data_IF_266219854333
#
_entry.id   IF_266219854333
#
_cell.length_a   1.000
_cell.length_b   1.000
_cell.length_c   1.000
_cell.angle_alpha   90.00
_cell.angle_beta   90.00
_cell.angle_gamma   90.00
#
_symmetry.space_group_name_H-M   'P 1'
#
loop_
_entity.id
_entity.type
_entity.pdbx_description
1 polymer ?
#
# COMPACT_ATOMS: atom_id res chain seq x y z
N UNK A 1 -24.79 -7.78 -51.48
CA UNK A 1 -24.65 -9.33 -51.72
C UNK A 1 -23.10 -9.45 -50.81
N UNK A 2 -23.49 -10.57 -50.36
CA UNK A 2 -22.42 -11.02 -49.24
C UNK A 2 -23.12 -10.39 -47.94
N UNK A 3 -23.28 -11.07 -46.65
CA UNK A 3 -22.84 -12.38 -46.30
C UNK A 3 -22.27 -12.83 -45.57
N UNK A 4 -21.83 -12.29 -44.28
CA UNK A 4 -21.44 -13.64 -43.56
C UNK A 4 -22.18 -13.69 -41.88
N UNK A 5 -22.28 -15.30 -42.17
CA UNK A 5 -22.86 -15.80 -40.74
C UNK A 5 -21.41 -16.47 -40.17
N UNK A 6 -22.20 -16.52 -38.63
CA UNK A 6 -21.13 -17.34 -37.44
C UNK A 6 -20.41 -16.72 -36.31
N UNK A 7 -20.35 -16.65 -35.51
CA UNK A 7 -20.98 -17.38 -34.44
C UNK A 7 -21.10 -16.84 -33.12
N UNK A 8 -22.62 -17.92 -32.61
CA UNK A 8 -22.70 -17.73 -31.20
C UNK A 8 -21.70 -18.05 -30.27
N UNK A 9 -20.97 -17.63 -29.48
CA UNK A 9 -20.48 -17.81 -28.21
C UNK A 9 -21.15 -17.30 -27.24
N UNK A 10 -22.42 -18.16 -26.69
CA UNK A 10 -22.57 -18.04 -24.95
C UNK A 10 -21.66 -18.46 -24.28
N UNK A 11 -21.43 -17.71 -23.19
CA UNK A 11 -20.67 -18.33 -21.94
C UNK A 11 -20.52 -17.19 -20.60
N UNK A 12 -21.39 -17.27 -19.51
CA UNK A 12 -21.03 -16.57 -18.43
C UNK A 12 -21.04 -15.72 -17.47
N UNK A 13 -22.16 -14.95 -17.44
CA UNK A 13 -22.72 -14.27 -16.40
C UNK A 13 -22.07 -14.95 -15.21
N UNK A 14 -20.97 -14.25 -14.67
CA UNK A 14 -20.17 -13.73 -13.49
C UNK A 14 -19.75 -12.66 -12.90
N UNK A 15 -20.98 -11.86 -13.02
CA UNK A 15 -20.99 -11.30 -11.60
C UNK A 15 -20.25 -11.61 -10.25
N UNK A 16 -19.02 -11.23 -10.26
CA UNK A 16 -18.44 -11.43 -8.91
C UNK A 16 -18.75 -10.50 -7.86
N UNK A 17 -20.04 -10.84 -7.26
CA UNK A 17 -20.35 -10.09 -5.93
C UNK A 17 -19.28 -10.62 -4.63
N UNK A 18 -18.39 -9.44 -4.24
CA UNK A 18 -17.43 -10.28 -3.63
C UNK A 18 -18.56 -9.70 -2.46
N UNK A 19 -19.47 -10.43 -1.54
CA UNK A 19 -19.86 -10.76 0.00
C UNK A 19 -18.98 -9.71 0.65
N UNK A 20 -19.18 -8.93 1.40
CA UNK A 20 -18.70 -8.04 2.60
C UNK A 20 -18.99 -9.15 3.99
N UNK A 21 -17.58 -9.75 4.20
CA UNK A 21 -17.75 -10.03 5.49
C UNK A 21 -17.18 -9.38 6.38
N UNK A 22 -18.12 -8.56 7.30
CA UNK A 22 -17.50 -7.59 8.33
C UNK A 22 -16.90 -8.59 9.65
N UNK A 23 -15.97 -9.24 9.16
CA UNK A 23 -15.21 -9.79 11.04
C UNK A 23 -14.43 -9.07 11.52
N UNK A 24 -15.17 -8.16 12.71
CA UNK A 24 -14.56 -7.79 13.96
C UNK A 24 -13.50 -8.44 14.06
N UNK A 25 -12.27 -7.53 14.14
CA UNK A 25 -11.19 -8.27 15.35
C UNK A 25 -10.18 -7.16 15.80
N UNK A 26 -11.03 -6.88 17.10
CA UNK A 26 -9.87 -6.24 17.64
C UNK A 26 -8.62 -7.34 18.15
N UNK A 27 -7.39 -6.92 17.61
CA UNK A 27 -6.11 -7.73 17.76
C UNK A 27 -5.55 -7.08 18.52
N UNK A 28 -5.31 -6.26 20.07
CA UNK A 28 -4.00 -5.86 20.69
C UNK A 28 -2.69 -7.25 20.19
N UNK A 29 -2.01 -7.25 19.44
CA UNK A 29 -1.10 -7.97 19.39
C UNK A 29 0.50 -7.70 20.12
N UNK A 30 0.86 -8.46 21.28
CA UNK A 30 1.86 -8.39 21.47
C UNK A 30 3.29 -8.55 20.79
N UNK A 31 4.56 -8.07 21.03
CA UNK A 31 5.65 -8.61 19.79
C UNK A 31 6.05 -9.67 19.74
N UNK A 32 5.67 -10.48 18.77
CA UNK A 32 6.30 -11.62 17.80
C UNK A 32 6.60 -11.27 16.77
N UNK A 33 8.21 -10.22 17.02
CA UNK A 33 8.73 -9.60 15.73
C UNK A 33 8.97 -10.52 14.69
N UNK A 34 9.24 -11.77 14.58
CA UNK A 34 10.10 -12.64 13.90
C UNK A 34 9.38 -12.90 12.58
N UNK A 35 7.78 -12.95 12.99
CA UNK A 35 6.80 -13.88 11.71
C UNK A 35 6.24 -12.56 11.13
N UNK A 36 6.32 -11.21 11.65
CA UNK A 36 6.01 -10.22 10.90
C UNK A 36 6.76 -9.75 9.60
N UNK A 37 7.37 -10.98 8.67
CA UNK A 37 8.40 -10.14 7.86
C UNK A 37 8.00 -11.14 6.31
N UNK A 38 7.13 -11.66 6.48
CA UNK A 38 6.57 -12.06 5.21
C UNK A 38 5.09 -11.80 4.55
N UNK A 39 4.45 -10.88 5.77
CA UNK A 39 3.04 -10.24 6.15
C UNK A 39 3.19 -8.81 5.56
N UNK A 40 2.43 -8.76 4.29
CA UNK A 40 2.93 -6.99 4.25
C UNK A 40 1.99 -5.87 5.20
N UNK A 41 2.42 -5.49 5.53
CA UNK A 41 1.40 -4.59 7.02
C UNK A 41 -0.13 -4.31 5.93
N UNK A 42 -0.69 -3.86 6.71
CA UNK A 42 -2.50 -3.26 6.51
C UNK A 42 -2.39 -2.06 5.50
N UNK A 43 -3.01 -1.97 4.77
CA UNK A 43 -3.31 -0.55 3.90
C UNK A 43 -4.60 -0.11 4.30
N UNK A 44 -5.22 1.24 4.22
CA UNK A 44 -5.99 2.00 4.84
C UNK A 44 -7.18 1.15 3.18
N UNK A 45 -8.63 1.11 4.01
CA UNK A 45 -9.67 0.82 3.56
C UNK A 45 -9.20 -0.99 2.75
N UNK A 46 -8.34 -1.71 2.90
CA UNK A 46 -7.55 -2.87 1.59
C UNK A 46 -7.48 -2.73 0.60
N UNK A 47 -7.27 -1.41 0.31
CA UNK A 47 -6.87 -0.85 -0.56
C UNK A 47 -5.12 -1.79 -1.47
N UNK A 48 -5.32 -2.60 -2.82
CA UNK A 48 -3.53 -2.85 -3.01
C UNK A 48 -2.86 -2.12 -2.85
N UNK A 49 -1.31 -2.35 -2.61
CA UNK A 49 -0.30 -1.43 -2.11
C UNK A 49 0.01 -0.63 -3.30
N UNK A 50 0.20 -0.92 -4.67
CA UNK A 50 0.17 0.07 -5.65
C UNK A 50 -0.68 1.36 -5.88
N UNK A 51 -1.75 1.33 -5.27
CA UNK A 51 -2.58 2.09 -4.71
C UNK A 51 -2.67 2.93 -4.27
N UNK A 52 -2.14 2.36 -2.72
CA UNK A 52 -1.82 3.19 -1.42
C UNK A 52 -0.82 4.23 -1.86
N UNK A 53 0.65 2.87 -2.03
CA UNK A 53 1.41 3.81 -2.49
C UNK A 53 1.68 4.88 -3.92
N UNK A 54 1.09 4.79 -4.99
CA UNK A 54 0.65 6.32 -5.77
C UNK A 54 -0.09 6.68 -5.70
N UNK A 55 -1.15 6.58 -5.07
CA UNK A 55 -2.53 7.49 -4.86
C UNK A 55 -2.83 8.04 -3.69
N UNK A 56 -2.34 7.47 -2.60
CA UNK A 56 -2.22 7.98 -1.28
C UNK A 56 -0.96 8.33 -0.61
N UNK A 57 -0.14 8.07 -0.48
CA UNK A 57 1.60 8.44 -0.27
C UNK A 57 1.70 9.28 -1.28
N UNK A 58 1.95 8.81 -2.63
CA UNK A 58 2.45 9.78 -3.42
C UNK A 58 4.15 9.34 -4.08
N UNK A 59 4.05 8.20 -4.03
CA UNK A 59 5.86 7.98 -3.95
C UNK A 59 6.05 7.04 -4.96
N UNK A 60 5.42 7.02 -6.37
CA UNK A 60 5.28 6.37 -7.15
C UNK A 60 5.44 5.10 -7.50
N UNK A 61 6.09 4.21 -8.57
CA UNK A 61 6.49 2.77 -8.67
C UNK A 61 7.71 2.35 -7.84
N UNK A 62 8.58 3.18 -8.00
CA UNK A 62 10.19 2.91 -7.87
C UNK A 62 10.99 4.07 -6.82
N UNK A 63 11.81 3.88 -6.80
CA UNK A 63 13.22 4.83 -5.77
C UNK A 63 12.76 6.42 -6.27
N UNK A 64 13.05 6.50 -7.41
CA UNK A 64 13.23 7.63 -7.72
C UNK A 64 11.98 8.95 -7.38
N UNK A 65 10.27 8.14 -7.16
CA UNK A 65 8.95 8.70 -6.95
C UNK A 65 9.20 9.11 -5.20
N UNK A 66 9.98 8.00 -4.94
CA UNK A 66 9.73 8.10 -3.13
C UNK A 66 10.59 8.69 -2.60
N UNK A 67 12.23 9.12 -3.91
CA UNK A 67 12.90 10.38 -3.36
C UNK A 67 12.19 11.29 -3.46
N UNK A 68 11.81 11.96 -4.35
CA UNK A 68 10.97 13.04 -5.13
C UNK A 68 9.71 13.60 -4.27
N UNK A 69 9.02 12.53 -3.22
CA UNK A 69 7.91 12.75 -2.93
C UNK A 69 8.33 12.72 -1.36
N UNK A 70 9.87 12.04 -0.95
CA UNK A 70 10.71 12.46 0.71
C UNK A 70 10.66 13.75 0.38
N UNK A 71 11.55 14.23 -0.86
CA UNK A 71 12.40 15.71 -0.31
C UNK A 71 11.14 16.88 -0.49
N UNK A 72 9.92 16.70 -1.01
CA UNK A 72 8.55 17.38 -1.33
C UNK A 72 7.63 17.24 -0.59
N UNK A 73 7.34 16.60 0.79
CA UNK A 73 6.17 16.21 1.10
C UNK A 73 5.65 17.31 2.73
N UNK A 74 4.77 17.82 2.75
CA UNK A 74 4.57 18.96 3.52
C UNK A 74 3.07 18.46 4.76
N UNK A 75 3.25 19.44 5.56
CA UNK A 75 2.02 18.84 6.57
C UNK A 75 0.91 18.60 5.80
N UNK A 76 0.47 19.72 4.99
CA UNK A 76 -0.34 19.65 4.34
C UNK A 76 -0.96 18.25 3.55
N UNK A 77 0.25 17.89 2.72
CA UNK A 77 0.33 16.41 2.29
C UNK A 77 -0.71 15.14 3.90
N UNK A 78 0.28 15.58 4.66
CA UNK A 78 0.50 14.14 6.06
C UNK A 78 -1.18 14.13 6.58
N UNK A 79 -1.91 15.39 6.46
CA UNK A 79 -3.26 16.07 6.28
C UNK A 79 -4.41 15.10 5.29
N UNK A 80 -3.86 15.11 4.33
CA UNK A 80 -4.72 14.70 3.43
C UNK A 80 -4.45 13.05 3.50
N UNK A 81 -2.97 12.73 3.18
CA UNK A 81 -2.97 11.01 3.87
C UNK A 81 -3.97 10.40 5.09
N UNK A 82 -4.13 11.37 6.35
CA UNK A 82 -4.95 11.12 7.68
C UNK A 82 -6.26 11.16 7.00
N UNK A 83 -7.10 11.43 5.57
CA UNK A 83 -7.91 11.65 5.62
C UNK A 83 -8.65 10.55 4.89
N UNK A 84 -7.87 10.20 4.03
CA UNK A 84 -7.82 8.87 3.02
C UNK A 84 -8.24 7.57 4.22
N UNK A 85 -7.84 7.99 5.84
CA UNK A 85 -8.33 7.03 6.33
C UNK A 85 -6.65 5.99 6.38
N UNK A 86 -5.26 6.60 6.47
CA UNK A 86 -4.59 6.56 6.64
C UNK A 86 -4.04 6.44 8.17
N UNK A 87 -3.66 5.73 9.25
CA UNK A 87 -3.56 5.81 10.59
C UNK A 87 -1.92 5.79 10.66
N UNK A 88 -1.29 6.52 12.19
CA UNK A 88 -0.01 6.50 12.25
C UNK A 88 0.74 4.91 12.29
N UNK A 89 -0.30 4.17 13.27
CA UNK A 89 0.33 2.72 13.54
C UNK A 89 0.89 2.57 11.67
N UNK A 90 -0.27 2.62 10.91
CA UNK A 90 -0.11 1.83 9.70
C UNK A 90 1.10 2.22 8.94
N UNK A 91 1.21 3.77 9.30
CA UNK A 91 2.91 4.54 8.53
C UNK A 91 4.21 3.79 9.46
N UNK A 92 3.88 3.76 10.48
CA UNK A 92 4.87 3.17 11.12
C UNK A 92 5.19 1.58 10.82
N UNK A 93 4.03 1.10 10.93
CA UNK A 93 4.10 -0.63 10.28
C UNK A 93 5.00 -0.79 9.07
N UNK A 94 4.53 0.18 8.69
CA UNK A 94 5.41 0.29 7.01
C UNK A 94 6.43 0.63 6.61
N UNK A 95 7.05 1.43 7.79
CA UNK A 95 8.00 2.05 8.11
C UNK A 95 9.13 0.83 8.28
N UNK A 96 8.77 0.14 9.51
CA UNK A 96 9.36 -0.94 10.19
C UNK A 96 9.92 -1.91 8.77
N UNK A 97 8.45 -2.59 7.97
CA UNK A 97 8.38 -3.11 7.12
C UNK A 97 9.86 -2.83 6.31
N UNK A 98 9.72 -1.56 5.17
CA UNK A 98 10.99 -1.34 4.47
C UNK A 98 12.32 -0.86 5.25
N UNK A 99 12.28 -0.87 6.40
CA UNK A 99 13.61 -0.68 6.98
C UNK A 99 14.38 -2.16 7.08
N UNK A 100 13.10 -3.59 7.69
CA UNK A 100 13.58 -4.75 7.55
C UNK A 100 14.04 -5.19 5.92
N UNK A 101 13.57 -4.72 5.04
CA UNK A 101 13.48 -4.95 3.53
C UNK A 101 14.90 -4.49 3.06
N UNK A 102 15.31 -3.39 4.00
CA UNK A 102 16.93 -2.76 3.43
C UNK A 102 17.43 -3.53 4.24
N UNK A 103 17.73 -4.31 5.62
CA UNK A 103 18.69 -4.97 6.10
C UNK A 103 19.06 -6.38 5.43
N UNK A 104 18.00 -6.83 4.65
CA UNK A 104 18.15 -8.21 4.00
C UNK A 104 18.67 -7.67 2.50
N UNK A 105 18.00 -6.67 2.09
CA UNK A 105 19.12 -6.06 0.81
C UNK A 105 19.31 -4.41 0.51
N UNK A 106 20.50 -4.03 0.72
CA UNK A 106 21.23 -2.84 1.11
C UNK A 106 21.08 -2.53 -0.12
N UNK A 107 21.44 -2.80 -1.15
CA UNK A 107 21.48 -2.57 -2.42
C UNK A 107 19.89 -2.25 -3.08
N UNK A 108 18.78 -2.37 -2.29
CA UNK A 108 17.27 -1.52 -2.77
C UNK A 108 17.20 -0.08 -2.23
N UNK A 109 17.23 0.78 -3.25
CA UNK A 109 16.86 1.72 -3.13
C UNK A 109 15.71 2.27 -2.88
N UNK A 110 14.61 1.51 -3.27
CA UNK A 110 13.40 1.64 -3.75
C UNK A 110 12.89 1.65 -1.67
N UNK A 111 13.27 0.11 -1.36
CA UNK A 111 12.88 0.21 0.11
C UNK A 111 13.29 1.16 1.50
N UNK A 112 14.57 1.76 0.85
CA UNK A 112 16.01 3.07 1.33
C UNK A 112 15.12 4.08 1.87
N UNK A 113 14.21 4.59 0.43
CA UNK A 113 13.32 6.32 0.61
C UNK A 113 12.21 5.77 0.63
N UNK A 114 11.67 4.77 0.34
CA UNK A 114 9.71 4.39 1.17
C UNK A 114 9.90 4.35 3.22
N UNK A 115 10.60 4.01 3.10
CA UNK A 115 11.48 3.66 5.10
C UNK A 115 11.76 4.97 5.33
N UNK A 116 12.49 6.04 4.87
CA UNK A 116 12.31 7.57 5.11
C UNK A 116 11.30 8.28 4.79
N UNK A 117 10.56 8.09 3.94
CA UNK A 117 9.63 8.66 3.37
C UNK A 117 8.27 8.65 4.67
N UNK A 118 8.28 7.43 5.09
CA UNK A 118 7.21 6.71 6.26
C UNK A 118 7.37 7.77 7.54
N UNK A 119 9.20 7.43 7.64
CA UNK A 119 9.55 8.31 8.96
C UNK A 119 9.37 9.52 9.09
N UNK A 120 9.61 10.34 7.69
CA UNK A 120 8.69 12.12 7.40
C UNK A 120 7.58 12.22 7.76
N UNK A 121 6.27 11.16 7.59
CA UNK A 121 5.25 11.41 7.48
C UNK A 121 4.59 10.87 9.16
N UNK A 122 5.40 10.21 9.77
CA UNK A 122 5.34 9.80 11.16
C UNK A 122 5.58 11.53 11.86
N UNK A 123 6.89 11.52 11.71
CA UNK A 123 7.19 13.01 12.03
C UNK A 123 6.59 14.54 11.77
N UNK A 124 6.10 14.33 10.75
CA UNK A 124 5.13 15.31 10.42
C UNK A 124 3.36 14.93 10.90
N UNK A 125 3.14 13.91 11.84
CA UNK A 125 1.96 13.63 11.80
C UNK A 125 0.70 14.10 12.49
#
# INVERSE_FOLDING_TARGET
MWKYLFSIFCLGANIHCYATDFGTTNNFVSPNLQLKQNVLPPTPKNIPLPAFGQRIIGWGTGAEGARQRLENIQPADVSMIKKQGTTLEMITAWQDFYEQEQQRNENNPTAKYRARLMKKIADLW
#
